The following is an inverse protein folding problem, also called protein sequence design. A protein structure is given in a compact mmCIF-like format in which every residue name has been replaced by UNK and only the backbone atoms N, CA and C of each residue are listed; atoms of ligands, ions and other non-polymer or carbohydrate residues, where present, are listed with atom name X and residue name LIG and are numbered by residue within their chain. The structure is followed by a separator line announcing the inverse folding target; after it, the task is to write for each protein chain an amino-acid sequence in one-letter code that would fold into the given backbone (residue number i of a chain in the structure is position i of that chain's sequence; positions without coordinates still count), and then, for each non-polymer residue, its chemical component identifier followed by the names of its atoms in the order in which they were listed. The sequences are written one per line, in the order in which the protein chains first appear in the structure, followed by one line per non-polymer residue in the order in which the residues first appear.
data_IF_718666188572
#
_entry.id   IF_718666188572
#
_cell.length_a   1.000
_cell.length_b   1.000
_cell.length_c   1.000
_cell.angle_alpha   90.00
_cell.angle_beta   90.00
_cell.angle_gamma   90.00
#
_symmetry.space_group_name_H-M   'P 1'
#
loop_
_entity.id
_entity.type
_entity.pdbx_description
1 polymer ?
#
# COMPACT_ATOMS: atom_id res chain seq x y z
N UNK A 1 28.15 -4.75 2.30
CA UNK A 1 26.72 -4.74 2.37
C UNK A 1 25.68 -4.86 0.57
N UNK A 2 25.01 -5.53 0.70
CA UNK A 2 24.14 -5.92 -0.32
C UNK A 2 22.96 -5.05 -0.59
N UNK A 3 22.92 -4.55 -1.84
CA UNK A 3 22.28 -3.40 -2.45
C UNK A 3 20.53 -3.75 -2.67
N UNK A 4 19.68 -3.05 -2.32
CA UNK A 4 18.53 -3.60 -2.50
C UNK A 4 18.00 -2.97 -4.49
N UNK A 5 17.61 -4.24 -4.63
CA UNK A 5 17.81 -4.35 -6.46
C UNK A 5 19.10 -4.85 -7.31
N UNK A 6 20.21 -4.78 -6.09
CA UNK A 6 21.40 -5.67 -6.80
C UNK A 6 21.29 -7.13 -6.41
N UNK A 7 22.30 -8.03 -7.52
CA UNK A 7 22.67 -9.39 -6.94
C UNK A 7 23.20 -9.30 -5.62
N UNK A 8 21.79 -10.18 -5.07
CA UNK A 8 22.03 -10.85 -3.80
C UNK A 8 23.39 -11.69 -2.98
N UNK A 9 23.90 -11.42 -2.25
CA UNK A 9 24.98 -12.24 -1.69
C UNK A 9 24.50 -13.45 -0.28
N UNK A 10 24.24 -14.28 -0.98
CA UNK A 10 24.43 -15.30 0.25
C UNK A 10 25.18 -15.50 0.79
N UNK A 11 25.26 -16.37 2.07
CA UNK A 11 26.45 -17.35 2.66
C UNK A 11 25.71 -17.80 3.63
N UNK A 12 25.72 -19.16 2.95
CA UNK A 12 25.21 -20.60 3.61
C UNK A 12 26.50 -21.27 4.34
N UNK A 13 25.37 -21.42 5.94
CA UNK A 13 25.99 -21.64 7.24
C UNK A 13 25.87 -23.14 7.54
N UNK A 14 26.95 -24.25 7.57
CA UNK A 14 26.11 -25.63 7.98
C UNK A 14 26.70 -25.52 9.13
N UNK A 15 25.39 -26.22 9.79
CA UNK A 15 25.18 -26.42 11.30
C UNK A 15 24.78 -27.87 11.41
N UNK A 16 25.64 -28.27 12.73
CA UNK A 16 25.41 -29.75 12.94
C UNK A 16 23.96 -30.26 13.55
N UNK A 17 23.86 -29.30 14.49
CA UNK A 17 22.41 -29.05 15.41
C UNK A 17 21.78 -28.14 16.22
N UNK A 18 20.17 -28.40 15.93
CA UNK A 18 19.24 -26.94 15.82
C UNK A 18 19.94 -26.09 17.21
N UNK A 19 20.46 -26.51 18.28
CA UNK A 19 20.32 -25.11 19.41
C UNK A 19 21.81 -24.39 18.62
N UNK A 20 22.89 -25.02 18.15
CA UNK A 20 23.79 -23.99 17.35
C UNK A 20 23.14 -23.38 16.47
N UNK A 21 21.88 -23.80 15.62
CA UNK A 21 21.52 -22.70 14.64
C UNK A 21 21.15 -21.87 15.29
N UNK A 22 20.07 -22.28 15.96
CA UNK A 22 19.61 -20.98 17.43
C UNK A 22 20.43 -19.99 18.09
N UNK A 23 21.02 -20.56 18.26
CA UNK A 23 22.55 -19.74 18.90
C UNK A 23 23.16 -18.52 17.86
N UNK A 24 23.85 -19.26 16.82
CA UNK A 24 23.70 -18.64 15.69
C UNK A 24 22.88 -17.40 15.07
N UNK A 25 21.90 -17.81 14.70
CA UNK A 25 20.19 -17.24 14.56
C UNK A 25 20.83 -15.80 15.31
N UNK A 26 20.47 -16.19 16.72
CA UNK A 26 20.32 -14.77 17.50
C UNK A 26 21.54 -13.94 17.43
N UNK A 27 22.57 -14.67 17.18
CA UNK A 27 24.35 -13.80 17.34
C UNK A 27 24.05 -12.78 15.91
N UNK A 28 23.66 -13.09 14.80
CA UNK A 28 23.38 -12.30 13.56
C UNK A 28 21.94 -11.47 13.59
N UNK A 29 20.81 -11.98 14.01
CA UNK A 29 20.05 -10.78 14.93
C UNK A 29 21.14 -9.73 15.42
N UNK A 30 21.66 -9.87 16.56
CA UNK A 30 21.84 -9.03 17.19
C UNK A 30 22.80 -7.74 16.13
N UNK A 31 23.98 -8.56 15.79
CA UNK A 31 24.87 -7.78 14.88
C UNK A 31 24.06 -7.16 14.24
N UNK A 32 23.21 -7.75 13.17
CA UNK A 32 22.24 -6.36 12.47
C UNK A 32 21.50 -5.35 13.14
N UNK A 33 21.35 -5.72 14.26
CA UNK A 33 20.27 -4.53 14.86
C UNK A 33 21.17 -3.41 15.87
N UNK A 34 22.38 -3.82 15.94
CA UNK A 34 23.73 -3.23 16.40
C UNK A 34 23.65 -2.04 14.83
N UNK A 35 23.73 -2.87 13.79
CA UNK A 35 24.00 -1.63 12.49
C UNK A 35 22.43 -0.70 12.23
N UNK A 36 21.66 -0.33 13.33
CA UNK A 36 20.24 -0.06 12.97
C UNK A 36 19.18 -1.13 12.50
N UNK A 37 19.35 -1.86 11.73
CA UNK A 37 18.31 -2.50 11.00
C UNK A 37 17.44 -2.84 12.49
N UNK A 38 16.02 -3.01 11.89
CA UNK A 38 15.12 -2.88 13.44
C UNK A 38 14.67 -4.44 12.24
N UNK A 39 14.16 -5.49 13.44
CA UNK A 39 13.22 -6.59 13.31
C UNK A 39 12.15 -5.54 12.86
N UNK A 40 11.62 -5.60 11.70
CA UNK A 40 10.29 -6.57 10.89
C UNK A 40 9.75 -8.05 11.25
N UNK A 41 8.96 -7.84 11.64
CA UNK A 41 8.12 -8.91 12.35
C UNK A 41 7.35 -9.41 10.88
N UNK A 42 8.01 -9.82 10.02
CA UNK A 42 6.96 -10.32 8.77
C UNK A 42 6.66 -11.66 9.41
N UNK A 43 5.20 -11.37 10.20
CA UNK A 43 4.57 -12.71 10.16
C UNK A 43 4.08 -12.89 9.23
N UNK A 44 4.55 -14.51 8.57
CA UNK A 44 4.39 -15.35 7.57
C UNK A 44 2.83 -14.80 7.51
N UNK A 45 2.19 -13.77 6.17
CA UNK A 45 0.76 -13.38 6.50
C UNK A 45 0.22 -14.94 6.33
N UNK A 46 -0.47 -15.40 7.55
CA UNK A 46 -1.17 -15.98 7.44
C UNK A 46 -2.85 -15.66 6.72
N UNK A 47 -2.55 -15.56 5.20
CA UNK A 47 -3.31 -15.62 4.31
C UNK A 47 -5.01 -15.77 4.90
N UNK A 48 -5.77 -14.86 4.92
CA UNK A 48 -6.94 -14.88 5.41
C UNK A 48 -7.89 -16.18 4.44
N UNK A 49 -7.93 -17.24 4.55
CA UNK A 49 -8.52 -18.28 4.24
C UNK A 49 -9.81 -18.20 4.44
N UNK A 50 -10.84 -17.51 3.02
CA UNK A 50 -12.32 -16.96 2.98
C UNK A 50 -13.36 -18.47 3.08
N UNK A 51 -12.64 -19.50 2.91
CA UNK A 51 -13.38 -20.85 3.01
C UNK A 51 -13.88 -21.44 4.08
N UNK A 52 -13.94 -20.61 5.14
CA UNK A 52 -14.14 -20.81 6.93
C UNK A 52 -15.15 -19.78 6.86
N UNK A 53 -15.91 -18.93 6.02
CA UNK A 53 -16.97 -18.03 6.19
C UNK A 53 -18.05 -18.50 5.65
N UNK A 54 -19.15 -18.69 6.60
CA UNK A 54 -20.90 -18.86 6.21
C UNK A 54 -21.20 -17.87 4.34
N UNK A 55 -20.49 -17.19 4.75
CA UNK A 55 -20.85 -15.68 3.33
C UNK A 55 -19.54 -15.81 2.83
N UNK A 56 -18.73 -16.43 2.34
CA UNK A 56 -17.69 -16.80 1.57
C UNK A 56 -18.14 -16.17 0.03
N UNK A 57 -19.24 -16.22 -0.59
CA UNK A 57 -19.44 -16.08 -1.48
C UNK A 57 -19.56 -14.09 -1.64
N UNK A 58 -20.29 -13.66 -0.75
CA UNK A 58 -20.99 -12.26 -0.17
C UNK A 58 -19.22 -11.60 -0.21
N UNK A 59 -18.10 -12.25 0.41
CA UNK A 59 -17.16 -11.83 0.68
C UNK A 59 -16.08 -11.73 -0.84
N UNK A 60 -16.50 -12.94 -1.71
CA UNK A 60 -15.60 -13.15 -2.87
C UNK A 60 -16.09 -12.03 -3.94
N UNK A 61 -17.18 -12.08 -4.20
CA UNK A 61 -18.01 -11.26 -4.67
C UNK A 61 -17.19 -9.55 -4.54
N UNK A 62 -17.17 -9.38 -3.45
CA UNK A 62 -16.44 -7.68 -3.04
C UNK A 62 -14.93 -7.48 -3.36
N UNK A 63 -14.50 -8.90 -3.00
CA UNK A 63 -12.86 -9.22 -3.60
C UNK A 63 -12.99 -8.87 -5.51
N UNK A 64 -13.56 -9.87 -5.60
CA UNK A 64 -13.87 -9.32 -7.21
C UNK A 64 -14.00 -7.95 -8.11
N UNK A 65 -15.33 -7.33 -7.15
CA UNK A 65 -15.31 -5.92 -7.12
C UNK A 65 -14.28 -4.76 -6.81
N UNK A 66 -13.20 -5.11 -6.32
CA UNK A 66 -11.96 -4.31 -5.58
C UNK A 66 -11.14 -4.52 -6.92
N UNK A 67 -10.49 -5.61 -6.97
CA UNK A 67 -9.61 -6.26 -8.52
C UNK A 67 -9.93 -5.84 -9.45
N UNK A 68 -11.15 -6.07 -10.46
CA UNK A 68 -11.79 -5.44 -11.25
C UNK A 68 -11.61 -3.96 -11.78
N UNK A 69 -11.74 -3.13 -10.35
CA UNK A 69 -12.35 -1.96 -9.84
C UNK A 69 -10.35 -1.18 -10.30
N UNK A 70 -9.82 -1.77 -9.36
CA UNK A 70 -8.57 -1.47 -10.07
C UNK A 70 -7.76 -1.90 -11.46
N UNK A 71 -7.93 -3.15 -12.02
CA UNK A 71 -7.66 -3.12 -13.21
C UNK A 71 -8.15 -2.70 -14.19
N UNK A 72 -9.24 -1.61 -13.73
CA UNK A 72 -9.94 -0.79 -15.01
C UNK A 72 -8.85 0.42 -14.82
N UNK A 73 -8.46 0.89 -13.48
CA UNK A 73 -7.81 2.13 -13.46
C UNK A 73 -6.10 2.06 -13.59
N UNK A 74 -5.98 0.47 -13.59
CA UNK A 74 -4.30 -0.01 -13.85
C UNK A 74 -3.42 1.51 -14.49
N UNK A 75 -3.83 1.95 -15.68
CA UNK A 75 -3.41 2.37 -16.38
C UNK A 75 -3.15 3.76 -16.25
N UNK A 76 -3.85 4.45 -14.66
CA UNK A 76 -4.02 5.58 -14.76
C UNK A 76 -2.85 6.09 -12.75
N UNK A 77 -3.35 4.82 -12.32
CA UNK A 77 -2.58 4.70 -11.03
C UNK A 77 -1.86 3.82 -11.08
N UNK A 78 -0.79 3.46 -10.01
CA UNK A 78 -0.13 2.51 -9.25
C UNK A 78 -0.67 1.85 -8.14
N UNK A 79 -1.50 1.25 -8.11
CA UNK A 79 -2.14 0.72 -6.97
C UNK A 79 -2.33 -0.73 -7.29
N UNK A 80 -2.31 -1.51 -5.82
CA UNK A 80 -2.96 -3.43 -5.83
C UNK A 80 -3.36 -3.13 -4.93
N UNK A 81 -4.34 -4.31 -4.84
CA UNK A 81 -5.20 -4.81 -3.88
C UNK A 81 -4.32 -5.92 -3.00
N UNK A 82 -3.63 -5.93 -1.94
CA UNK A 82 -3.32 -6.98 -1.13
C UNK A 82 -4.35 -7.85 -0.05
N UNK A 83 -4.51 -8.52 -0.92
CA UNK A 83 -5.61 -9.85 -0.43
C UNK A 83 -5.65 -10.22 0.50
N UNK A 84 -3.67 -10.69 1.52
CA UNK A 84 -3.81 -11.04 2.60
C UNK A 84 -3.46 -10.76 3.94
N UNK A 85 -3.53 -9.25 3.62
CA UNK A 85 -3.78 -8.07 4.42
C UNK A 85 -4.96 -7.06 4.73
N UNK A 86 -5.90 -7.02 3.66
CA UNK A 86 -6.77 -6.27 3.09
C UNK A 86 -6.66 -5.08 2.71
N UNK A 87 -5.41 -4.58 2.42
CA UNK A 87 -4.85 -3.56 2.06
C UNK A 87 -5.10 -2.79 0.54
N UNK A 88 -5.07 -1.74 0.38
CA UNK A 88 -4.52 -1.23 -1.05
C UNK A 88 -3.06 -0.43 -1.09
N UNK A 89 -2.17 -1.28 -1.71
CA UNK A 89 -0.84 -1.09 -1.51
C UNK A 89 -0.67 -0.17 -2.96
N UNK A 90 0.76 0.29 -2.87
CA UNK A 90 1.11 1.41 -3.84
C UNK A 90 2.89 1.19 -3.23
N UNK A 91 3.74 1.65 -4.57
CA UNK A 91 5.15 2.07 -4.35
C UNK A 91 5.28 2.89 -2.93
N UNK A 92 3.88 3.88 -3.14
CA UNK A 92 4.81 5.03 -1.73
C UNK A 92 3.89 4.38 -0.50
N UNK A 93 3.57 3.02 -0.27
CA UNK A 93 3.09 2.94 0.90
C UNK A 93 1.58 2.75 0.82
N UNK A 94 1.00 2.09 2.34
CA UNK A 94 -0.37 1.82 1.80
C UNK A 94 -1.67 3.04 1.62
N UNK A 95 -2.40 2.45 1.01
CA UNK A 95 -3.50 3.70 0.67
C UNK A 95 -4.81 3.51 2.05
N UNK A 96 -4.48 4.90 2.46
CA UNK A 96 -5.62 5.15 3.87
C UNK A 96 -6.71 6.01 3.02
N UNK A 97 -8.10 6.28 3.89
CA UNK A 97 -8.94 7.10 3.74
C UNK A 97 -8.38 8.64 3.28
N UNK A 98 -7.93 9.09 4.65
CA UNK A 98 -7.05 10.30 4.84
C UNK A 98 -6.69 10.38 3.82
N UNK A 99 -5.92 9.68 3.15
CA UNK A 99 -4.81 9.49 2.16
C UNK A 99 -5.41 9.96 0.62
N UNK A 100 -6.79 9.20 0.27
CA UNK A 100 -7.36 9.48 -0.59
C UNK A 100 -8.31 10.72 -0.58
N UNK A 101 -8.48 11.20 0.52
CA UNK A 101 -9.05 12.37 0.86
C UNK A 101 -8.54 13.63 0.26
N UNK A 102 -7.34 13.64 0.95
CA UNK A 102 -6.09 14.45 0.93
C UNK A 102 -5.75 14.59 -0.61
N UNK A 103 -5.45 13.89 -1.50
CA UNK A 103 -5.39 13.58 -2.68
C UNK A 103 -6.47 14.75 -3.73
N UNK A 104 -8.02 13.77 -2.45
CA UNK A 104 -8.95 14.66 -3.80
C UNK A 104 -9.00 16.09 -3.48
N UNK A 105 -8.84 16.70 -2.28
CA UNK A 105 -8.47 18.13 -2.06
C UNK A 105 -7.60 18.93 -3.10
N UNK A 106 -6.61 17.98 -3.33
CA UNK A 106 -5.17 18.75 -4.62
C UNK A 106 -5.85 18.75 -5.93
N UNK A 107 -6.53 17.63 -6.08
CA UNK A 107 -6.68 17.54 -7.57
C UNK A 107 -7.71 18.23 -7.80
N UNK A 108 -8.56 18.58 -6.70
CA UNK A 108 -9.62 19.68 -6.95
C UNK A 108 -9.40 21.08 -7.18
N UNK A 109 -8.01 21.48 -6.90
CA UNK A 109 -7.09 22.97 -6.82
C UNK A 109 -6.63 22.72 -7.86
N UNK A 110 -6.44 21.48 -8.91
CA UNK A 110 -6.20 21.87 -10.51
C UNK A 110 -7.23 22.05 -11.17
N UNK A 111 -8.59 22.36 -11.06
CA UNK A 111 -9.56 22.92 -12.06
C UNK A 111 -9.39 24.03 -12.28
N UNK A 112 -9.59 24.71 -13.40
CA UNK A 112 -9.88 26.53 -13.58
C UNK A 112 -8.54 26.36 -14.60
N UNK A 113 -8.66 27.77 -15.15
CA UNK A 113 -7.77 28.68 -15.77
C UNK A 113 -6.32 29.16 -15.04
N UNK A 114 -6.30 28.88 -13.82
CA UNK A 114 -4.87 28.49 -13.76
C UNK A 114 -4.17 27.01 -13.03
N UNK A 115 -4.84 26.00 -13.24
CA UNK A 115 -4.62 24.63 -12.58
C UNK A 115 -3.21 24.27 -13.09
N UNK A 116 -3.25 24.26 -14.73
CA UNK A 116 -1.77 23.90 -14.77
C UNK A 116 -0.66 25.11 -14.09
N UNK A 117 -0.58 25.65 -13.29
CA UNK A 117 0.14 26.18 -13.65
C UNK A 117 0.42 26.35 -11.64
N UNK A 118 -0.52 25.63 -11.16
CA UNK A 118 -0.18 25.03 -9.78
C UNK A 118 0.71 24.04 -9.41
N UNK A 119 1.59 24.63 -9.22
CA UNK A 119 2.62 22.87 -9.62
C UNK A 119 2.92 22.75 -7.98
N UNK A 120 2.57 23.60 -7.12
CA UNK A 120 2.28 23.16 -5.50
C UNK A 120 1.21 21.80 -5.45
N UNK A 121 -0.02 22.31 -5.70
CA UNK A 121 -1.24 21.21 -6.24
C UNK A 121 -0.44 20.10 -6.67
N UNK A 122 0.11 20.10 -8.07
CA UNK A 122 0.16 19.00 -8.48
C UNK A 122 1.18 17.96 -8.22
N UNK A 123 2.27 18.35 -7.00
CA UNK A 123 3.35 17.81 -6.19
C UNK A 123 2.66 17.16 -4.98
N UNK A 124 2.10 17.94 -4.41
CA UNK A 124 1.26 17.21 -3.24
C UNK A 124 0.41 16.21 -4.01
N UNK A 125 -0.34 16.37 -4.88
CA UNK A 125 -0.93 15.18 -4.94
C UNK A 125 -0.48 13.71 -5.37
N UNK A 126 0.83 14.20 -6.57
CA UNK A 126 1.60 12.88 -6.88
C UNK A 126 2.43 12.58 -5.77
N UNK A 127 2.76 13.35 -4.40
CA UNK A 127 3.14 12.61 -3.60
C UNK A 127 2.20 11.80 -2.41
N UNK A 128 0.72 11.47 -2.99
CA UNK A 128 -0.31 10.93 -2.46
C UNK A 128 -0.59 9.81 -3.52
N UNK A 129 -0.53 9.87 -4.37
CA UNK A 129 -1.33 8.99 -5.46
C UNK A 129 -0.01 8.67 -6.55
N UNK A 130 0.27 7.44 -6.51
CA UNK A 130 1.68 7.32 -7.59
C UNK A 130 0.85 7.47 -8.98
N UNK A 131 1.56 8.14 -9.99
CA UNK A 131 0.16 7.81 -10.83
C UNK A 131 1.06 7.61 -12.19
N UNK A 132 0.66 6.54 -13.40
CA UNK A 132 1.83 6.26 -14.25
C UNK A 132 1.24 7.09 -15.53
N UNK A 133 2.77 8.06 -15.78
CA UNK A 133 2.85 9.18 -16.62
C UNK A 133 3.46 8.58 -17.88
N UNK A 134 2.77 9.16 -19.23
CA UNK A 134 3.07 8.08 -20.44
C UNK A 134 4.76 9.23 -20.29
N UNK A 135 5.55 7.94 -20.81
CA UNK A 135 6.89 8.38 -21.37
C UNK A 135 7.22 9.45 -21.83
N UNK A 136 6.56 9.51 -22.86
CA UNK A 136 6.62 10.80 -23.94
C UNK A 136 6.46 12.51 -23.40
N UNK A 137 5.89 12.67 -22.24
CA UNK A 137 4.88 13.50 -21.87
C UNK A 137 5.95 13.92 -20.62
N UNK A 138 5.87 15.32 -20.62
CA UNK A 138 6.19 16.11 -18.91
C UNK A 138 5.21 16.25 -18.07
N UNK A 139 5.52 15.15 -17.11
CA UNK A 139 4.32 15.18 -15.86
C UNK A 139 3.28 16.31 -15.39
N UNK A 140 4.34 17.16 -15.09
CA UNK A 140 3.49 18.80 -15.00
C UNK A 140 2.82 18.98 -15.77
N UNK A 141 2.98 18.98 -17.22
CA UNK A 141 1.62 19.29 -18.06
C UNK A 141 0.66 18.52 -18.79
N UNK A 142 0.83 16.69 -18.37
CA UNK A 142 0.22 15.72 -18.97
C UNK A 142 -1.02 15.98 -17.47
N UNK A 143 -0.28 15.85 -16.41
CA UNK A 143 -1.50 15.35 -15.34
C UNK A 143 -2.05 17.30 -14.99
N UNK A 144 -2.13 18.23 -15.74
CA UNK A 144 -2.77 19.44 -15.73
C UNK A 144 -3.95 19.29 -17.17
N UNK A 145 -3.75 18.28 -18.26
CA UNK A 145 -5.07 18.19 -18.74
C UNK A 145 -6.25 18.04 -18.58
N UNK A 146 -7.38 18.88 -18.55
CA UNK A 146 -8.97 18.71 -17.45
C UNK A 146 -9.30 17.13 -17.95
N UNK A 147 -9.19 16.31 -18.92
CA UNK A 147 -9.37 15.15 -19.07
C UNK A 147 -8.72 14.31 -17.97
N UNK A 148 -7.38 14.07 -17.83
CA UNK A 148 -6.57 13.41 -17.28
C UNK A 148 -7.28 13.77 -15.79
N UNK A 149 -7.31 15.44 -15.19
CA UNK A 149 -7.84 15.52 -14.16
C UNK A 149 -9.53 14.83 -14.04
N UNK A 150 -10.20 14.77 -14.63
CA UNK A 150 -11.29 13.84 -14.73
C UNK A 150 -10.92 12.45 -13.95
N UNK A 151 -9.89 11.95 -15.24
CA UNK A 151 -9.93 10.55 -15.07
C UNK A 151 -9.51 9.84 -13.66
N UNK A 152 -8.12 11.35 -12.81
CA UNK A 152 -7.96 10.95 -11.77
C UNK A 152 -8.87 10.96 -10.70
N UNK A 153 -10.05 11.81 -10.45
CA UNK A 153 -11.20 11.80 -10.17
C UNK A 153 -11.90 11.14 -9.96
N UNK A 154 -12.18 10.41 -11.00
CA UNK A 154 -12.75 8.82 -11.03
C UNK A 154 -12.14 7.94 -10.65
N UNK A 155 -10.61 7.76 -10.70
CA UNK A 155 -9.66 7.08 -9.71
C UNK A 155 -10.00 7.05 -8.21
N UNK A 156 -10.14 8.22 -7.89
CA UNK A 156 -9.75 8.66 -6.89
C UNK A 156 -11.24 7.85 -5.77
N UNK A 157 -12.37 8.58 -6.51
CA UNK A 157 -13.38 7.51 -6.19
C UNK A 157 -13.68 5.97 -6.20
N UNK A 158 -13.01 5.66 -7.20
CA UNK A 158 -13.12 4.33 -7.06
C UNK A 158 -12.38 3.63 -6.28
N UNK A 159 -10.84 4.12 -5.57
CA UNK A 159 -10.01 3.96 -4.93
C UNK A 159 -11.13 3.88 -3.38
N UNK A 160 -11.45 4.91 -3.42
CA UNK A 160 -12.77 4.85 -1.86
C UNK A 160 -13.49 4.00 -1.72
N UNK A 161 -13.96 3.49 -2.97
CA UNK A 161 -14.94 2.49 -3.10
C UNK A 161 -14.48 1.41 -2.74
N UNK A 162 -13.43 1.18 -3.10
CA UNK A 162 -12.65 -0.33 -2.93
C UNK A 162 -12.37 -0.29 -1.26
N UNK A 163 -11.94 0.93 -0.53
CA UNK A 163 -11.90 1.17 1.55
C UNK A 163 -13.35 0.76 1.27
N UNK A 164 -14.14 1.09 1.01
CA UNK A 164 -15.80 0.69 1.55
C UNK A 164 -15.97 -0.46 0.92
N UNK A 165 -15.58 -1.13 0.48
CA UNK A 165 -15.83 -2.75 0.06
C UNK A 165 -14.87 -3.42 0.66
N UNK A 166 -13.72 -3.16 1.43
CA UNK A 166 -12.56 -3.68 2.61
C UNK A 166 -13.50 -3.62 4.09
N UNK A 167 -13.62 -2.30 4.31
CA UNK A 167 -14.46 -2.25 5.79
C UNK A 167 -16.16 -3.17 5.90
N UNK A 168 -16.92 -3.46 4.50
CA UNK A 168 -17.53 -4.26 4.58
C UNK A 168 -17.23 -5.57 4.94
N UNK A 169 -16.38 -6.29 3.94
CA UNK A 169 -15.63 -7.48 4.16
C UNK A 169 -15.34 -7.44 5.65
N UNK A 170 -14.71 -6.53 6.13
CA UNK A 170 -14.07 -6.40 7.69
C UNK A 170 -15.19 -6.57 8.80
N UNK A 171 -15.91 -6.04 8.53
CA UNK A 171 -17.59 -6.00 9.20
C UNK A 171 -17.81 -7.06 9.01
N UNK A 172 -18.53 -8.36 7.90
CA UNK A 172 -18.19 -9.79 7.70
C UNK A 172 -17.59 -10.55 8.99
N UNK A 173 -16.02 -10.50 8.37
CA UNK A 173 -15.36 -11.05 8.81
C UNK A 173 -15.11 -11.22 10.67
N UNK A 174 -15.25 -9.59 11.22
CA UNK A 174 -15.02 -9.37 12.82
C UNK A 174 -16.33 -10.05 13.25
N UNK A 175 -17.63 -9.78 12.41
CA UNK A 175 -18.95 -10.63 13.00
C UNK A 175 -18.68 -12.27 13.05
N UNK A 176 -18.32 -13.19 12.33
CA UNK A 176 -17.66 -14.28 12.17
C UNK A 176 -17.28 -14.69 13.13
N UNK A 177 -16.02 -13.70 13.65
CA UNK A 177 -14.87 -14.16 14.66
C UNK A 177 -15.19 -14.23 15.59
N UNK A 178 -16.14 -13.31 16.06
CA UNK A 178 -16.82 -13.36 18.03
C UNK A 178 -17.12 -14.89 18.12
N UNK A 179 -17.57 -15.78 17.24
CA UNK A 179 -17.87 -16.70 17.45
C UNK A 179 -17.07 -18.26 16.72
N UNK A 180 -15.82 -17.88 17.10
CA UNK A 180 -15.24 -19.08 16.74
C UNK A 180 -14.05 -19.27 17.40
N UNK A 181 -13.13 -19.89 17.55
CA UNK A 181 -11.69 -20.47 18.12
C UNK A 181 -10.19 -19.95 17.47
N UNK A 182 -10.71 -19.38 16.21
CA UNK A 182 -10.07 -19.34 15.29
C UNK A 182 -9.43 -18.17 15.39
N UNK A 183 -7.95 -17.85 15.09
CA UNK A 183 -6.38 -17.36 15.36
C UNK A 183 -7.04 -15.86 15.57
N UNK A 184 -7.74 -15.09 16.09
CA UNK A 184 -8.17 -14.16 16.32
C UNK A 184 -7.74 -12.88 15.95
N UNK A 185 -5.74 -12.40 16.03
CA UNK A 185 -5.02 -11.92 15.89
C UNK A 185 -5.00 -11.55 14.58
N UNK A 186 -5.46 -12.31 13.26
CA UNK A 186 -5.02 -12.34 12.27
C UNK A 186 -6.30 -11.49 11.82
N UNK A 187 -7.59 -12.27 11.93
CA UNK A 187 -9.16 -11.42 11.54
C UNK A 187 -8.81 -10.05 11.93
N UNK A 188 -8.33 -9.52 13.50
CA UNK A 188 -8.96 -8.38 13.62
C UNK A 188 -7.56 -7.27 12.99
N UNK A 189 -6.81 -7.46 12.60
CA UNK A 189 -6.03 -6.68 11.73
C UNK A 189 -6.12 -6.97 10.38
N UNK A 190 -6.82 -7.61 9.41
CA UNK A 190 -6.79 -7.18 8.37
C UNK A 190 -8.02 -6.24 7.93
N UNK A 191 -7.68 -5.63 7.33
CA UNK A 191 -8.04 -4.01 6.48
C UNK A 191 -7.44 -3.12 7.24
N UNK A 192 -6.82 -3.54 8.06
CA UNK A 192 -6.28 -2.31 9.48
C UNK A 192 -4.66 -1.75 8.88
N UNK A 193 -5.00 -0.40 8.04
CA UNK A 193 -3.53 0.34 8.37
C UNK A 193 -3.07 0.81 9.31
N UNK A 194 -1.48 0.19 9.50
CA UNK A 194 -0.96 0.80 10.59
C UNK A 194 -0.23 2.07 10.49
N UNK A 195 -0.55 3.00 11.42
CA UNK A 195 0.30 4.34 11.85
C UNK A 195 1.30 4.76 10.93
N UNK A 196 2.22 3.78 11.18
CA UNK A 196 3.91 3.92 10.31
C UNK A 196 3.42 3.20 8.59
N UNK A 197 2.89 2.47 8.34
CA UNK A 197 2.40 2.60 7.12
C UNK A 197 1.37 3.13 6.67
N UNK A 198 0.98 4.29 7.44
CA UNK A 198 -0.13 5.55 6.63
C UNK A 198 1.30 7.12 6.60
N UNK A 199 2.20 6.40 7.31
CA UNK A 199 3.28 7.33 7.72
C UNK A 199 3.68 7.85 6.15
N UNK A 200 3.00 8.94 5.75
CA UNK A 200 3.99 9.59 4.89
C UNK A 200 5.01 10.78 5.48
N UNK A 201 6.41 10.37 5.17
CA UNK A 201 7.55 10.65 5.70
C UNK A 201 8.18 11.96 4.99
N UNK A 202 6.82 13.10 6.21
CA UNK A 202 6.61 14.67 5.46
C UNK A 202 8.45 14.98 5.70
N UNK A 203 9.34 14.61 5.32
CA UNK A 203 10.95 14.87 5.66
C UNK A 203 11.02 16.19 5.17
N UNK A 204 10.36 17.33 6.02
CA UNK A 204 10.91 18.62 6.45
C UNK A 204 12.24 18.54 5.63
N UNK A 205 11.19 20.03 4.73
CA UNK A 205 11.57 20.91 3.99
C UNK A 205 13.05 20.93 3.00
N UNK A 206 13.67 19.99 2.94
CA UNK A 206 14.62 19.63 2.28
C UNK A 206 14.24 18.61 0.76
N UNK A 207 13.96 19.96 -0.75
CA UNK A 207 14.35 19.11 -1.51
C UNK A 207 15.79 18.62 -1.69
N UNK A 208 15.75 18.37 -1.55
CA UNK A 208 17.12 17.16 -2.31
C UNK A 208 16.72 16.96 -3.77
N UNK A 209 17.52 17.64 -4.24
CA UNK A 209 17.70 17.75 -5.92
C UNK A 209 17.37 16.21 -6.30
N UNK A 210 16.82 15.87 -7.03
CA UNK A 210 16.75 14.92 -8.15
C UNK A 210 16.36 15.78 -9.28
N UNK A 211 17.94 15.92 -9.87
CA UNK A 211 18.31 15.98 -11.06
C UNK A 211 17.69 14.92 -12.27
N UNK A 212 16.83 15.05 -13.47
CA UNK A 212 17.05 14.03 -14.04
C UNK A 212 17.87 14.02 -14.91
#
# INVERSE_FOLDING_TARGET
MGRVGGKLQRKEHEIRFIAAAEQKLRSLVTEKRRKGYVEQVDATPNSLDFGDFANQADILELVGLIEQTLERYRPLIDVSFDRSRGLLVSPIGCLSRDRIEAASLWVNQLQGRYGARNTEAINAYLGLIPVKVPTNRPVLSWIAQNDVIHEQRAALVALRNCLDWIDDIRGIVTAVSAGCELDRSTYVNWGVVNEEESAIVMSDGRLAGIEW
#
